data_IF_639716940064
#
_entry.id   IF_639716940064
#
_cell.length_a   1.000
_cell.length_b   1.000
_cell.length_c   1.000
_cell.angle_alpha   90.00
_cell.angle_beta   90.00
_cell.angle_gamma   90.00
#
_symmetry.space_group_name_H-M   'P 1'
#
loop_
_entity.id
_entity.type
_entity.pdbx_description
1 polymer ?
#
# COMPACT_ATOMS: atom_id res chain seq x y z
N UNK A 1 20.61 26.16 2.38
CA UNK A 1 20.35 25.50 3.04
C UNK A 1 19.08 25.42 3.01
N UNK A 2 18.43 24.11 3.10
CA UNK A 2 16.82 23.73 2.83
C UNK A 2 16.22 24.42 1.54
N UNK A 3 16.36 23.80 0.40
CA UNK A 3 15.35 23.56 -0.19
C UNK A 3 14.81 22.11 0.19
N UNK A 4 13.56 22.44 0.26
CA UNK A 4 12.50 21.33 0.50
C UNK A 4 12.17 20.53 -0.51
N UNK A 5 11.94 19.55 -0.72
CA UNK A 5 12.32 19.20 -2.02
C UNK A 5 10.52 18.32 -2.08
N UNK A 6 9.65 20.01 -2.27
CA UNK A 6 8.31 19.41 -3.00
C UNK A 6 7.77 18.02 -2.89
N UNK A 7 7.03 18.12 -1.95
CA UNK A 7 5.80 17.19 -1.10
C UNK A 7 4.63 17.63 -1.95
N UNK A 8 4.94 17.56 -3.22
CA UNK A 8 3.23 18.01 -4.26
C UNK A 8 2.01 16.80 -3.54
N UNK A 9 1.02 17.29 -3.45
CA UNK A 9 0.37 16.33 -2.90
C UNK A 9 -0.29 17.01 -3.54
N UNK A 10 -0.80 15.74 -4.60
CA UNK A 10 -1.63 16.32 -6.13
C UNK A 10 -0.94 14.63 -6.41
N UNK A 11 -2.04 13.58 -7.83
CA UNK A 11 -2.10 12.44 -7.87
C UNK A 11 -0.94 12.27 -9.03
N UNK A 12 0.36 12.52 -8.56
CA UNK A 12 1.44 11.89 -9.24
C UNK A 12 1.36 10.79 -9.67
N UNK A 13 1.34 10.31 -10.95
CA UNK A 13 1.16 9.22 -11.67
C UNK A 13 1.77 8.03 -11.16
N UNK A 14 3.42 8.50 -10.67
CA UNK A 14 4.12 7.86 -10.27
C UNK A 14 3.70 6.69 -8.57
N UNK A 15 3.42 8.17 -7.99
CA UNK A 15 3.16 7.65 -6.58
C UNK A 15 1.65 6.76 -6.65
N UNK A 16 0.61 6.92 -7.73
CA UNK A 16 -0.72 6.31 -7.97
C UNK A 16 -0.85 5.02 -8.25
N UNK A 17 0.74 4.82 -9.24
CA UNK A 17 1.63 3.16 -9.41
C UNK A 17 1.60 2.91 -8.32
N UNK A 18 2.83 3.14 -7.45
CA UNK A 18 3.74 2.42 -6.58
C UNK A 18 2.79 2.05 -5.35
N UNK A 19 1.34 2.95 -5.18
CA UNK A 19 0.55 2.57 -3.77
C UNK A 19 -0.06 1.40 -4.71
N UNK A 20 -0.60 1.83 -5.75
CA UNK A 20 -1.12 0.66 -6.58
C UNK A 20 -0.82 -1.08 -6.45
N UNK A 21 0.50 -0.86 -6.84
CA UNK A 21 1.24 -2.34 -6.81
C UNK A 21 1.76 -2.77 -5.17
N UNK A 22 2.09 -1.82 -4.42
CA UNK A 22 2.41 -2.04 -2.98
C UNK A 22 1.79 -2.17 -2.03
N UNK A 23 0.46 -1.47 -2.27
CA UNK A 23 -0.43 -1.04 -0.47
C UNK A 23 -0.70 -2.04 -0.01
N UNK A 24 -0.55 -2.39 1.03
CA UNK A 24 -1.38 -2.95 2.20
C UNK A 24 -0.32 -4.59 1.54
N UNK A 25 0.57 -4.48 1.03
CA UNK A 25 1.53 -5.93 0.46
C UNK A 25 2.42 -6.25 1.49
N UNK A 26 3.36 -7.24 1.91
CA UNK A 26 4.97 -7.36 2.92
C UNK A 26 5.87 -7.17 1.17
N UNK A 27 5.31 -7.73 -0.04
CA UNK A 27 6.40 -7.60 -0.87
C UNK A 27 5.17 -6.93 -2.22
N UNK A 28 6.30 -6.59 -3.36
CA UNK A 28 5.81 -6.13 -4.82
C UNK A 28 7.21 -5.59 -5.56
N UNK A 29 6.69 -5.73 -6.44
CA UNK A 29 8.01 -5.39 -7.42
C UNK A 29 6.82 -3.77 -8.24
N UNK A 30 7.86 -3.08 -8.75
CA UNK A 30 7.86 -1.20 -9.26
C UNK A 30 8.53 -1.61 -10.43
N UNK A 31 8.45 -2.34 -11.79
CA UNK A 31 9.39 -2.25 -12.45
C UNK A 31 9.42 -0.56 -13.20
N UNK A 32 10.85 -0.53 -13.43
CA UNK A 32 11.35 0.92 -13.95
C UNK A 32 11.34 0.92 -15.45
N UNK A 33 10.45 1.01 -16.15
CA UNK A 33 10.71 0.72 -17.92
C UNK A 33 9.56 1.93 -18.47
N UNK A 34 10.05 2.47 -19.81
CA UNK A 34 9.11 3.29 -20.54
C UNK A 34 7.73 2.60 -20.55
N UNK A 35 7.12 1.61 -20.73
CA UNK A 35 6.20 1.01 -20.77
C UNK A 35 5.43 1.72 -19.61
N UNK A 36 5.82 1.81 -18.29
CA UNK A 36 5.47 1.73 -17.11
C UNK A 36 5.28 3.44 -17.03
N UNK A 37 6.17 4.10 -17.15
CA UNK A 37 6.12 5.37 -16.55
C UNK A 37 6.12 6.66 -17.83
N UNK A 38 6.02 6.04 -18.95
CA UNK A 38 6.14 6.95 -20.19
C UNK A 38 7.43 6.97 -21.04
N UNK A 39 7.48 7.87 -22.36
CA UNK A 39 8.28 7.60 -23.16
C UNK A 39 8.76 9.45 -22.50
N UNK A 40 10.28 9.96 -22.35
CA UNK A 40 10.39 10.86 -21.68
C UNK A 40 11.26 11.60 -22.55
N UNK A 41 11.39 12.93 -22.29
CA UNK A 41 12.52 13.87 -23.93
C UNK A 41 13.35 13.60 -23.67
N UNK A 42 14.51 13.28 -22.41
CA UNK A 42 15.63 13.25 -22.94
C UNK A 42 15.91 12.11 -22.22
N UNK A 43 16.51 11.37 -23.56
CA UNK A 43 17.14 10.09 -24.05
C UNK A 43 18.89 10.19 -22.75
N UNK A 44 19.55 10.75 -22.44
CA UNK A 44 21.15 10.57 -22.27
C UNK A 44 20.88 11.22 -20.87
N UNK A 45 19.82 10.77 -19.82
CA UNK A 45 19.57 10.70 -18.60
C UNK A 45 19.37 9.53 -17.63
N UNK A 46 20.26 9.15 -16.95
CA UNK A 46 19.75 8.30 -16.22
C UNK A 46 18.42 8.15 -15.57
N UNK A 47 17.50 7.63 -15.19
CA UNK A 47 16.39 7.90 -14.53
C UNK A 47 16.24 7.07 -13.01
N UNK A 48 15.89 7.55 -12.15
CA UNK A 48 15.71 6.78 -10.46
C UNK A 48 14.33 7.16 -10.37
N UNK A 49 13.54 5.93 -9.94
CA UNK A 49 12.31 5.92 -8.98
C UNK A 49 12.97 6.19 -7.45
N UNK A 50 12.59 7.20 -6.89
CA UNK A 50 12.98 7.74 -5.37
C UNK A 50 11.05 6.46 -4.88
N UNK A 51 11.63 6.34 -3.67
CA UNK A 51 10.33 5.63 -2.51
C UNK A 51 10.62 5.04 -1.45
N UNK A 52 9.22 6.35 -0.25
CA UNK A 52 9.71 6.22 0.73
C UNK A 52 8.08 5.01 0.92
N UNK A 53 8.38 4.30 1.93
CA UNK A 53 7.75 3.53 2.47
C UNK A 53 7.82 3.27 4.19
N UNK A 54 6.37 3.04 4.39
CA UNK A 54 6.07 2.95 5.41
C UNK A 54 5.37 1.21 5.89
N UNK A 55 5.47 0.51 6.94
CA UNK A 55 5.07 -0.81 7.84
C UNK A 55 3.77 -0.69 8.41
N UNK A 56 2.84 -0.86 8.30
CA UNK A 56 1.59 -0.77 8.60
C UNK A 56 1.28 -1.75 9.66
N UNK A 57 1.31 -2.12 11.14
CA UNK A 57 0.72 -3.68 11.47
C UNK A 57 -0.69 -4.49 11.08
N UNK A 58 -0.93 -5.46 11.46
CA UNK A 58 -1.89 -6.15 9.97
C UNK A 58 -3.32 -5.69 11.37
N UNK A 59 -4.14 -5.50 10.61
CA UNK A 59 -6.08 -5.21 10.92
C UNK A 59 -5.95 -6.16 12.55
N UNK A 60 -6.82 -5.26 13.03
CA UNK A 60 -7.12 -5.92 14.03
C UNK A 60 -7.51 -7.13 14.02
N UNK A 61 -7.80 -8.95 14.39
CA UNK A 61 -8.72 -9.82 14.31
C UNK A 61 -9.93 -9.34 14.23
N UNK A 62 -11.00 -9.59 13.51
CA UNK A 62 -12.74 -9.28 13.49
C UNK A 62 -13.29 -10.11 15.02
N UNK A 63 -14.52 -9.06 15.22
CA UNK A 63 -14.76 -9.08 16.93
C UNK A 63 -15.16 -10.38 16.50
N UNK A 64 -14.52 -11.15 17.70
CA UNK A 64 -15.55 -12.80 17.71
C UNK A 64 -17.24 -13.16 17.22
N UNK A 65 -16.97 -13.82 16.52
CA UNK A 65 -18.92 -14.13 15.55
C UNK A 65 -19.16 -14.52 17.73
N UNK A 66 -20.33 -13.83 18.27
CA UNK A 66 -20.67 -14.20 19.59
C UNK A 66 -21.45 -15.56 19.55
N UNK A 67 -20.83 -16.57 19.63
CA UNK A 67 -21.41 -17.94 19.35
C UNK A 67 -22.82 -18.10 19.80
N UNK A 68 -23.53 -18.39 19.53
CA UNK A 68 -24.63 -18.67 19.23
C UNK A 68 -25.14 -19.10 20.93
N UNK A 69 -25.87 -18.59 21.58
CA UNK A 69 -26.08 -19.68 22.80
C UNK A 69 -26.00 -20.77 22.46
N UNK A 70 -25.71 -22.06 23.20
CA UNK A 70 -26.02 -22.79 23.40
C UNK A 70 -27.12 -23.06 24.46
N UNK A 71 -28.35 -23.24 23.63
CA UNK A 71 -29.64 -23.74 24.99
C UNK A 71 -28.71 -24.74 25.52
N UNK A 72 -29.13 -23.86 27.15
CA UNK A 72 -28.85 -24.77 27.83
C UNK A 72 -29.64 -25.76 28.24
N UNK A 73 -29.19 -27.19 28.55
CA UNK A 73 -30.00 -28.53 28.35
C UNK A 73 -30.83 -28.27 30.10
N UNK A 74 -31.98 -27.67 29.77
CA UNK A 74 -33.00 -28.05 30.53
C UNK A 74 -32.74 -29.39 31.09
N UNK A 75 -32.25 -30.27 31.99
CA UNK A 75 -32.52 -31.19 32.67
C UNK A 75 -33.13 -30.61 33.99
N UNK A 76 -34.17 -30.81 34.33
CA UNK A 76 -35.10 -30.98 35.42
C UNK A 76 -34.10 -32.29 35.89
N UNK A 77 -34.71 -32.42 37.39
CA UNK A 77 -34.71 -33.39 38.62
C UNK A 77 -33.14 -33.95 39.21
#
# INVERSE_FOLDING_TARGET
MDQDPQSHSGSDPVVSLSVSRCGNKRSCEVPVTELVFGEYPCKEQTRYLEVSYSCAPPPPPPPPTKPDCEEEPTDEV
#
